data_IF_923461335699
#
_entry.id   IF_923461335699
#
_cell.length_a   1.000
_cell.length_b   1.000
_cell.length_c   1.000
_cell.angle_alpha   90.00
_cell.angle_beta   90.00
_cell.angle_gamma   90.00
#
_symmetry.space_group_name_H-M   'P 1'
#
loop_
_entity.id
_entity.type
_entity.pdbx_description
1 polymer ?
#
# COMPACT_ATOMS: atom_id res chain seq x y z
N UNK A 1 -7.66 -28.13 -0.93
CA UNK A 1 -6.96 -27.05 -0.73
C UNK A 1 -6.89 -25.54 -1.63
N UNK A 2 -7.55 -25.26 -2.10
CA UNK A 2 -7.78 -23.62 -2.81
C UNK A 2 -7.91 -22.72 -2.07
N UNK A 3 -8.75 -23.14 -0.72
CA UNK A 3 -8.71 -22.05 0.33
C UNK A 3 -7.81 -20.92 0.77
N UNK A 4 -6.53 -21.73 0.88
CA UNK A 4 -5.39 -20.83 1.66
C UNK A 4 -5.05 -20.24 0.82
N UNK A 5 -5.11 -20.32 -0.98
CA UNK A 5 -4.33 -19.05 -1.82
C UNK A 5 -4.99 -18.16 -1.57
N UNK A 6 -6.36 -18.09 -1.66
CA UNK A 6 -7.68 -16.95 -1.67
C UNK A 6 -7.35 -16.27 -0.30
N UNK A 7 -7.06 -16.91 0.77
CA UNK A 7 -6.61 -16.32 2.31
C UNK A 7 -5.68 -15.50 2.22
N UNK A 8 -4.13 -15.59 1.27
CA UNK A 8 -3.02 -15.24 1.14
C UNK A 8 -2.95 -13.79 0.06
N UNK A 9 -3.89 -14.54 -0.56
CA UNK A 9 -4.19 -12.72 -1.58
C UNK A 9 -5.06 -11.93 -0.86
N UNK A 10 -6.04 -12.17 -0.11
CA UNK A 10 -6.62 -11.42 0.71
C UNK A 10 -6.02 -10.59 1.89
N UNK A 11 -4.83 -11.09 2.47
CA UNK A 11 -4.23 -10.77 3.61
C UNK A 11 -2.87 -9.83 3.09
N UNK A 12 -2.30 -10.46 1.70
CA UNK A 12 -1.56 -9.63 1.07
C UNK A 12 -2.11 -7.90 0.94
N UNK A 13 -3.00 -8.35 0.02
CA UNK A 13 -3.93 -6.89 -0.48
C UNK A 13 -4.59 -6.11 0.27
N UNK A 14 -4.62 -6.37 2.07
CA UNK A 14 -5.52 -5.81 2.93
C UNK A 14 -3.85 -5.19 3.08
N UNK A 15 -3.15 -5.71 3.64
CA UNK A 15 -1.40 -5.76 4.68
C UNK A 15 -0.77 -4.62 3.79
N UNK A 16 -0.99 -4.62 2.23
CA UNK A 16 -0.51 -3.61 1.56
C UNK A 16 -1.05 -2.15 1.78
N UNK A 17 -2.68 -2.36 1.59
CA UNK A 17 -3.88 -1.47 1.89
C UNK A 17 -2.84 -0.59 3.27
N UNK A 18 -2.96 -1.44 4.62
CA UNK A 18 -2.32 -0.74 5.61
C UNK A 18 -1.07 0.36 5.57
N UNK A 19 -0.38 -0.37 5.10
CA UNK A 19 1.10 0.19 5.20
C UNK A 19 0.98 1.57 4.28
N UNK A 20 0.36 1.28 2.73
CA UNK A 20 0.49 2.60 1.82
C UNK A 20 -0.57 3.79 1.65
N UNK A 21 -1.69 3.12 1.90
CA UNK A 21 -3.28 3.75 2.67
C UNK A 21 -3.54 4.33 3.23
N UNK A 22 -3.76 3.47 4.62
CA UNK A 22 -3.66 3.94 6.26
C UNK A 22 -2.84 4.67 6.98
N UNK A 23 -1.31 3.96 6.24
CA UNK A 23 -0.15 4.52 6.85
C UNK A 23 -0.01 4.02 8.04
N UNK A 24 -0.51 3.14 8.69
CA UNK A 24 -0.04 1.67 9.62
C UNK A 24 1.16 0.41 9.30
N UNK A 25 2.13 2.04 9.75
CA UNK A 25 3.65 1.14 9.65
C UNK A 25 4.47 2.08 10.40
N UNK A 26 5.10 1.63 11.77
CA UNK A 26 5.83 2.74 12.49
C UNK A 26 6.81 2.95 11.66
N UNK A 27 7.79 2.20 10.87
CA UNK A 27 8.98 2.51 10.11
C UNK A 27 8.65 3.89 9.18
N UNK A 28 7.66 3.67 8.40
CA UNK A 28 7.06 4.65 7.33
C UNK A 28 5.89 5.78 7.64
N UNK A 29 5.73 5.67 9.13
CA UNK A 29 5.01 6.75 9.82
C UNK A 29 3.29 6.84 8.73
N UNK A 30 2.96 8.10 9.31
CA UNK A 30 1.41 7.89 8.51
C UNK A 30 1.31 8.99 7.31
N UNK A 31 1.87 8.20 6.55
CA UNK A 31 1.90 8.82 4.79
C UNK A 31 1.55 8.30 4.00
N UNK A 32 0.07 8.35 3.42
CA UNK A 32 -0.40 7.92 2.09
C UNK A 32 0.43 7.95 1.15
N UNK A 33 1.04 6.45 0.67
CA UNK A 33 2.14 6.41 -0.56
C UNK A 33 1.02 5.97 -1.75
N UNK A 34 -0.07 5.13 -1.52
CA UNK A 34 -0.94 4.90 -2.65
C UNK A 34 -1.47 6.18 -3.13
N UNK A 35 -2.08 6.46 -4.43
CA UNK A 35 -2.62 7.40 -4.84
C UNK A 35 -4.22 6.52 -5.02
N UNK A 36 -5.19 7.09 -4.62
CA UNK A 36 -6.43 6.78 -4.70
C UNK A 36 -6.96 6.72 -6.45
N UNK A 37 -7.24 5.71 -7.06
CA UNK A 37 -7.51 5.86 -8.21
C UNK A 37 -9.12 6.04 -8.65
N UNK A 38 -9.62 7.38 -7.79
CA UNK A 38 -10.41 7.82 -7.46
C UNK A 38 -10.74 9.32 -6.73
N UNK A 39 -10.86 10.43 -7.09
CA UNK A 39 -11.20 11.87 -7.18
C UNK A 39 -11.10 12.89 -8.28
N UNK A 40 -11.77 12.58 -8.79
CA UNK A 40 -11.79 13.79 -10.27
C UNK A 40 -12.79 14.71 -9.69
N UNK A 41 -11.86 15.77 -8.47
CA UNK A 41 -12.46 17.08 -7.94
C UNK A 41 -11.96 18.14 -8.61
N UNK A 42 -13.24 18.99 -9.00
CA UNK A 42 -13.19 20.39 -9.89
C UNK A 42 -11.34 20.77 -10.18
N UNK A 43 -10.91 20.41 -11.23
CA UNK A 43 -10.57 21.52 -11.99
C UNK A 43 -8.78 22.08 -11.55
N UNK A 44 -7.93 20.97 -11.51
CA UNK A 44 -6.93 20.61 -11.73
C UNK A 44 -6.01 19.35 -10.67
N UNK A 45 -6.25 18.32 -12.15
CA UNK A 45 -5.76 17.06 -12.20
C UNK A 45 -4.79 16.97 -12.07
N UNK A 46 -2.88 17.63 -11.20
CA UNK A 46 -2.33 16.63 -11.17
C UNK A 46 -2.20 15.31 -10.55
N UNK A 47 -2.72 14.62 -11.24
CA UNK A 47 -2.25 12.96 -11.15
C UNK A 47 -0.57 13.22 -10.70
N UNK A 48 -0.23 13.76 -9.57
CA UNK A 48 0.85 13.38 -9.03
C UNK A 48 1.14 11.89 -8.43
N UNK A 49 1.48 10.85 -9.32
CA UNK A 49 2.14 9.81 -8.99
C UNK A 49 3.29 9.98 -8.53
N UNK A 50 3.23 10.26 -7.29
CA UNK A 50 4.18 9.65 -6.61
C UNK A 50 5.34 8.80 -6.70
N UNK A 51 6.52 8.97 -7.00
CA UNK A 51 7.31 8.26 -7.54
C UNK A 51 8.30 7.56 -6.26
N UNK A 52 7.47 6.88 -5.69
CA UNK A 52 8.20 5.68 -4.41
C UNK A 52 9.64 5.78 -4.83
N UNK A 53 10.32 5.80 -4.28
CA UNK A 53 11.83 5.39 -4.20
C UNK A 53 12.07 3.75 -3.95
N UNK A 54 12.82 3.08 -4.94
CA UNK A 54 13.41 2.19 -4.56
C UNK A 54 13.25 1.44 -3.22
N UNK A 55 13.92 2.27 -1.99
CA UNK A 55 14.16 2.41 -0.99
C UNK A 55 12.99 2.11 -0.16
N UNK A 56 11.99 3.11 -0.40
CA UNK A 56 10.79 3.26 -0.29
C UNK A 56 9.91 1.93 -0.33
N UNK A 57 9.65 1.44 -1.56
CA UNK A 57 9.46 0.38 -2.07
C UNK A 57 9.83 -1.17 -1.52
N UNK A 58 11.37 -1.07 -1.04
CA UNK A 58 11.58 -1.91 -0.14
C UNK A 58 11.36 -2.21 1.37
N UNK A 59 10.93 -1.36 1.90
CA UNK A 59 10.75 -1.06 3.08
C UNK A 59 8.69 -1.10 3.11
N UNK A 60 8.27 -1.02 2.16
CA UNK A 60 6.77 -1.52 1.92
C UNK A 60 6.62 -2.53 2.11
N UNK A 61 7.49 -3.46 1.04
CA UNK A 61 7.44 -4.93 0.53
C UNK A 61 8.12 -5.50 2.01
N UNK A 62 9.02 -5.03 2.93
CA UNK A 62 9.39 -5.82 4.27
C UNK A 62 8.37 -5.63 5.56
N UNK A 63 7.45 -4.59 5.13
CA UNK A 63 6.39 -4.41 6.49
C UNK A 63 5.31 -5.15 5.61
N UNK A 64 4.77 -5.43 4.58
CA UNK A 64 3.98 -6.24 3.93
C UNK A 64 4.21 -7.86 4.36
N UNK A 65 5.30 -8.20 4.33
CA UNK A 65 5.70 -9.88 5.07
C UNK A 65 5.55 -9.69 6.23
N UNK A 66 6.17 -8.64 6.76
CA UNK A 66 5.60 -9.05 8.53
C UNK A 66 4.32 -9.25 9.07
N UNK A 67 3.54 -8.39 7.56
CA UNK A 67 2.17 -8.77 8.17
C UNK A 67 1.62 -10.25 7.84
N UNK A 68 1.89 -10.65 6.59
CA UNK A 68 1.38 -12.23 6.21
C UNK A 68 2.15 -13.27 6.92
N UNK A 69 3.86 -12.99 7.32
CA UNK A 69 4.08 -14.14 8.17
C UNK A 69 5.00 -13.82 9.13
#
# INVERSE_FOLDING_TARGET
TSGASSDIEYVTRLARAMVTKYGLSETLGPIAYAEEEGEVFLGQSIARTKAISSETAKLIEDEIKRFVT
#
